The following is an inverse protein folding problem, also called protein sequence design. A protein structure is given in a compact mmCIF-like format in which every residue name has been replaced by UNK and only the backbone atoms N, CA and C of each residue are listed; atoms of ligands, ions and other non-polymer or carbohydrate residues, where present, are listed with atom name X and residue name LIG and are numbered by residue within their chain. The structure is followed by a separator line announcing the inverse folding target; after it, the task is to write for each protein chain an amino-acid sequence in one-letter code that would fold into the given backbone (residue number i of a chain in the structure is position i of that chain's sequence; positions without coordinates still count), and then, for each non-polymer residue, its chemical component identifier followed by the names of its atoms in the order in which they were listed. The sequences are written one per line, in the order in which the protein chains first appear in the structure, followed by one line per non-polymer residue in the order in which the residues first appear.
data_IF_346202955085
#
_entry.id   IF_346202955085
#
_cell.length_a   1.000
_cell.length_b   1.000
_cell.length_c   1.000
_cell.angle_alpha   90.00
_cell.angle_beta   90.00
_cell.angle_gamma   90.00
#
_symmetry.space_group_name_H-M   'P 1'
#
loop_
_entity.id
_entity.type
_entity.pdbx_description
1 polymer ?
#
# COMPACT_ATOMS: atom_id res chain seq x y z
N UNK A 1 -5.27 18.64 6.58
CA UNK A 1 -5.55 17.33 7.04
C UNK A 1 -4.02 17.28 6.68
N UNK A 2 -3.88 16.33 7.59
CA UNK A 2 -2.23 16.11 7.97
C UNK A 2 -2.44 14.62 6.47
N UNK A 3 -1.30 14.30 5.57
CA UNK A 3 -1.26 12.97 4.99
C UNK A 3 -0.87 11.66 6.20
N UNK A 4 -1.52 11.01 6.34
CA UNK A 4 -1.04 9.10 7.27
C UNK A 4 -0.09 8.94 6.58
N UNK A 5 1.01 9.42 7.16
CA UNK A 5 2.26 9.16 6.96
C UNK A 5 2.96 8.04 7.49
N UNK A 6 3.44 6.88 6.96
CA UNK A 6 3.54 5.73 7.16
C UNK A 6 4.87 6.09 8.21
N UNK A 7 5.39 5.94 9.44
CA UNK A 7 6.12 5.74 10.34
C UNK A 7 7.05 4.92 10.85
N UNK A 8 6.85 3.74 10.75
CA UNK A 8 7.78 2.49 10.89
C UNK A 8 7.16 1.32 9.53
N UNK A 9 7.99 0.80 9.15
CA UNK A 9 7.66 -0.79 8.58
C UNK A 9 7.60 -2.09 9.48
N UNK A 10 6.61 -2.85 8.82
CA UNK A 10 6.54 -4.41 10.01
C UNK A 10 7.31 -5.33 8.80
N UNK A 11 7.48 -6.32 9.32
CA UNK A 11 8.32 -7.57 8.48
C UNK A 11 7.00 -8.36 7.48
N UNK A 12 5.78 -8.07 7.55
CA UNK A 12 4.51 -8.49 7.12
C UNK A 12 3.98 -6.99 6.71
N UNK A 13 3.96 -6.75 5.77
CA UNK A 13 3.12 -6.02 4.68
C UNK A 13 1.82 -6.12 4.35
N UNK A 14 0.71 -5.86 4.55
CA UNK A 14 -0.45 -5.93 3.86
C UNK A 14 -1.24 -4.78 3.37
N UNK A 15 -1.48 -5.00 2.22
CA UNK A 15 -2.05 -4.05 1.41
C UNK A 15 -3.38 -4.38 0.94
N UNK A 16 -4.22 -3.85 1.44
CA UNK A 16 -5.53 -3.90 0.98
C UNK A 16 -5.99 -3.27 -0.13
N UNK A 17 -6.18 -3.55 -1.50
CA UNK A 17 -6.59 -2.34 -2.63
C UNK A 17 -8.06 -2.43 -2.01
N UNK A 18 -8.36 -1.11 -2.33
CA UNK A 18 -10.09 -0.67 -2.00
C UNK A 18 -10.44 -0.55 -3.60
N UNK A 19 -10.67 -1.51 -4.06
CA UNK A 19 -11.94 -1.86 -5.31
C UNK A 19 -13.02 -1.05 -5.49
N UNK A 20 -13.96 -1.16 -4.06
CA UNK A 20 -15.31 -0.96 -3.93
C UNK A 20 -15.46 0.25 -2.72
N UNK A 21 -16.46 1.15 -3.10
CA UNK A 21 -17.12 2.34 -2.92
C UNK A 21 -18.01 2.42 -2.89
N UNK A 22 -18.68 2.53 -1.70
CA UNK A 22 -20.40 2.65 -1.20
C UNK A 22 -20.41 4.31 -0.70
N UNK A 23 -21.33 4.62 -1.75
CA UNK A 23 -22.23 6.06 -1.44
C UNK A 23 -23.55 5.38 -1.22
N UNK A 24 -24.55 5.96 -0.83
CA UNK A 24 -25.60 6.31 -0.51
C UNK A 24 -26.68 5.32 -1.63
N UNK A 25 -26.47 6.09 -2.43
CA UNK A 25 -27.30 5.48 -3.69
C UNK A 25 -26.86 4.65 -4.90
N UNK A 26 -25.58 3.97 -4.58
CA UNK A 26 -24.87 3.46 -5.50
C UNK A 26 -23.30 2.58 -5.25
N UNK A 27 -23.17 1.42 -5.47
CA UNK A 27 -21.85 0.82 -5.26
C UNK A 27 -20.88 1.10 -6.58
N UNK A 28 -19.84 1.90 -6.38
CA UNK A 28 -19.02 2.01 -7.64
C UNK A 28 -17.53 1.34 -6.98
N UNK A 29 -17.58 0.27 -8.47
CA UNK A 29 -16.63 -0.43 -8.33
C UNK A 29 -15.46 0.24 -9.79
N UNK A 30 -14.30 0.24 -8.77
CA UNK A 30 -12.88 0.82 -9.22
C UNK A 30 -12.40 -0.77 -10.39
N UNK A 31 -12.69 -0.25 -11.37
CA UNK A 31 -11.77 -1.34 -11.97
C UNK A 31 -10.31 -0.92 -13.12
N UNK A 32 -9.61 -0.28 -12.31
CA UNK A 32 -8.45 -0.22 -12.78
C UNK A 32 -7.29 -1.06 -12.37
N UNK A 33 -6.42 -1.37 -13.42
CA UNK A 33 -5.68 -2.35 -13.34
C UNK A 33 -4.77 -2.08 -12.59
N UNK A 34 -4.54 -2.53 -11.29
CA UNK A 34 -3.11 -1.87 -10.67
C UNK A 34 -2.22 -2.95 -10.94
N UNK A 35 -0.73 -2.69 -11.76
CA UNK A 35 0.12 -2.74 -11.61
C UNK A 35 0.83 -2.80 -10.38
N UNK A 36 1.38 -4.51 -10.37
CA UNK A 36 2.25 -4.48 -8.96
C UNK A 36 3.51 -5.75 -9.40
N UNK A 37 4.97 -5.22 -8.51
CA UNK A 37 5.57 -5.91 -8.26
C UNK A 37 5.60 -7.23 -7.79
N UNK A 38 6.19 -8.35 -8.23
CA UNK A 38 5.78 -9.64 -7.21
C UNK A 38 7.16 -9.86 -6.74
N UNK A 39 8.29 -9.10 -6.83
CA UNK A 39 9.37 -9.11 -6.05
C UNK A 39 10.49 -7.69 -6.40
N UNK A 40 10.74 -7.71 -5.08
CA UNK A 40 11.51 -6.53 -5.21
C UNK A 40 10.70 -4.72 -4.92
N UNK A 41 9.49 -5.00 -4.23
CA UNK A 41 8.67 -3.90 -3.94
C UNK A 41 9.54 -2.89 -2.95
N UNK A 42 9.49 -1.63 -3.37
CA UNK A 42 10.51 -0.65 -3.03
C UNK A 42 9.58 0.65 -2.56
N UNK A 43 9.48 0.28 -1.25
CA UNK A 43 8.15 1.18 -0.35
C UNK A 43 8.93 2.44 0.72
N UNK A 44 10.56 2.50 0.64
CA UNK A 44 11.31 3.26 1.38
C UNK A 44 11.25 4.82 1.17
N UNK A 45 10.78 5.11 -0.33
CA UNK A 45 10.02 6.29 -0.43
C UNK A 45 8.41 6.93 0.45
N UNK A 46 7.93 5.64 0.99
CA UNK A 46 6.94 6.76 1.74
C UNK A 46 6.59 6.20 3.20
N UNK A 47 7.90 6.01 3.43
CA UNK A 47 8.30 5.52 5.31
C UNK A 47 8.96 7.17 5.39
N UNK A 48 8.67 7.51 6.34
CA UNK A 48 9.43 8.80 6.86
C UNK A 48 10.57 8.57 8.02
N UNK A 49 10.80 7.32 8.49
CA UNK A 49 12.18 7.31 9.29
C UNK A 49 12.70 6.27 8.59
N UNK A 50 14.37 7.61 8.08
CA UNK A 50 15.32 7.06 7.69
C UNK A 50 15.85 5.61 7.63
N UNK A 51 15.56 5.70 9.05
CA UNK A 51 16.67 4.34 9.69
C UNK A 51 15.78 3.26 10.32
N UNK A 52 14.84 3.13 9.08
CA UNK A 52 14.18 1.57 9.03
C UNK A 52 14.90 0.76 8.04
N UNK A 53 15.26 -0.09 8.13
CA UNK A 53 16.04 -1.16 7.33
C UNK A 53 15.38 -1.31 6.13
N UNK A 54 16.16 -2.27 5.22
CA UNK A 54 16.10 -2.59 3.70
C UNK A 54 14.19 -2.62 3.29
N UNK A 55 13.75 -1.56 3.20
CA UNK A 55 12.33 -1.05 2.71
C UNK A 55 12.00 -2.00 1.15
N UNK A 56 12.07 -3.35 0.98
CA UNK A 56 12.22 -4.29 0.10
C UNK A 56 11.16 -5.40 0.16
N UNK A 57 10.21 -5.71 -0.36
CA UNK A 57 8.42 -6.44 0.24
C UNK A 57 8.62 -7.22 -0.88
N UNK A 58 8.47 -8.73 -1.39
CA UNK A 58 8.24 -9.46 -1.90
C UNK A 58 7.15 -10.18 -1.57
N UNK A 59 6.18 -9.91 -2.33
CA UNK A 59 4.43 -10.56 -2.69
C UNK A 59 4.35 -12.39 -2.30
N UNK A 60 3.60 -11.93 -1.38
CA UNK A 60 3.14 -13.57 -0.94
C UNK A 60 1.60 -13.54 -0.47
N UNK A 61 1.26 -14.60 -1.11
CA UNK A 61 -0.14 -14.67 -1.45
C UNK A 61 -0.11 -16.44 -0.76
#
# INVERSE_FOLDING_TARGET
TTPQNLWSLPQVLIIHIKLFSYNRYWRDMLDSLVEYPVNGLYIAKYVLNPSNGPAIYDLCA
#
